data_IF_863867277782
#
_entry.id   IF_863867277782
#
_cell.length_a   1.000
_cell.length_b   1.000
_cell.length_c   1.000
_cell.angle_alpha   90.00
_cell.angle_beta   90.00
_cell.angle_gamma   90.00
#
_symmetry.space_group_name_H-M   'P 1'
#
loop_
_entity.id
_entity.type
_entity.pdbx_description
1 polymer ?
#
# COMPACT_ATOMS: atom_id res chain seq x y z
N UNK A 1 -3.31 -10.46 -19.15
CA UNK A 1 -3.67 -10.53 -17.57
C UNK A 1 -2.57 -11.68 -17.09
N UNK A 2 -2.48 -12.70 -18.03
CA UNK A 2 -2.28 -14.29 -17.14
C UNK A 2 -0.59 -13.72 -16.99
N UNK A 3 -0.16 -13.26 -18.17
CA UNK A 3 1.19 -13.34 -18.64
C UNK A 3 1.57 -12.43 -17.05
N UNK A 4 1.08 -11.24 -16.82
CA UNK A 4 1.36 -10.08 -15.64
C UNK A 4 1.34 -10.98 -14.80
N UNK A 5 0.46 -11.98 -14.32
CA UNK A 5 -0.15 -12.28 -13.12
C UNK A 5 1.06 -13.33 -12.89
N UNK A 6 1.45 -14.05 -14.00
CA UNK A 6 2.91 -15.43 -14.14
C UNK A 6 3.52 -14.58 -13.16
N UNK A 7 4.49 -13.73 -13.83
CA UNK A 7 5.44 -13.11 -13.43
C UNK A 7 5.41 -12.07 -12.12
N UNK A 8 4.45 -11.79 -11.78
CA UNK A 8 4.03 -11.80 -10.58
C UNK A 8 4.25 -12.56 -9.49
N UNK A 9 3.89 -13.73 -10.00
CA UNK A 9 3.72 -15.26 -8.76
C UNK A 9 5.36 -15.21 -8.38
N UNK A 10 6.20 -15.07 -10.08
CA UNK A 10 7.48 -15.61 -10.08
C UNK A 10 8.20 -14.58 -9.20
N UNK A 11 7.82 -13.39 -9.31
CA UNK A 11 8.53 -12.86 -8.00
C UNK A 11 8.20 -12.57 -7.02
N UNK A 12 7.14 -12.68 -6.79
CA UNK A 12 6.67 -12.95 -4.53
C UNK A 12 7.44 -14.34 -4.49
N UNK A 13 7.31 -15.46 -5.17
CA UNK A 13 7.89 -16.85 -4.68
C UNK A 13 9.44 -16.50 -3.93
N UNK A 14 9.91 -15.90 -5.11
CA UNK A 14 11.73 -15.41 -4.85
C UNK A 14 12.05 -14.41 -4.06
N UNK A 15 11.54 -13.08 -3.87
CA UNK A 15 11.55 -12.08 -3.23
C UNK A 15 10.35 -12.21 -1.87
N UNK A 16 9.67 -12.99 -1.77
CA UNK A 16 8.70 -12.88 -1.11
C UNK A 16 7.37 -11.40 -1.00
N UNK A 17 6.71 -11.47 -0.13
CA UNK A 17 5.97 -9.73 -0.45
C UNK A 17 6.48 -9.32 1.36
N UNK A 18 5.94 -8.12 1.44
CA UNK A 18 6.03 -7.07 2.19
C UNK A 18 4.55 -6.61 3.32
N UNK A 19 4.57 -5.35 3.60
CA UNK A 19 3.63 -4.77 4.28
C UNK A 19 2.13 -5.17 3.88
N UNK A 20 2.02 -4.81 2.35
CA UNK A 20 0.67 -5.00 2.04
C UNK A 20 -0.68 -5.96 2.84
N UNK A 21 0.59 -7.44 1.86
CA UNK A 21 0.48 -8.66 2.32
C UNK A 21 0.59 -9.21 3.95
N UNK A 22 1.13 -8.51 4.92
CA UNK A 22 1.37 -7.98 6.15
C UNK A 22 -0.39 -7.73 7.16
N UNK A 23 -0.82 -6.48 6.56
CA UNK A 23 -1.81 -5.99 6.86
C UNK A 23 -3.09 -6.70 6.04
N UNK A 24 -2.81 -7.56 5.26
CA UNK A 24 -4.21 -7.88 3.92
C UNK A 24 -4.55 -9.64 5.17
N UNK A 25 -3.56 -10.01 5.42
CA UNK A 25 -3.88 -11.23 6.29
C UNK A 25 -4.31 -11.39 7.51
N UNK A 26 -5.04 -10.23 8.73
CA UNK A 26 -6.01 -10.12 9.30
C UNK A 26 -6.99 -9.50 9.16
N UNK A 27 -7.02 -8.79 7.77
CA UNK A 27 -8.22 -8.26 7.35
C UNK A 27 -9.12 -9.29 6.38
N UNK A 28 -8.55 -10.77 6.08
CA UNK A 28 -9.28 -11.76 6.01
C UNK A 28 -9.40 -12.35 6.44
N UNK A 29 -9.06 -12.37 7.89
CA UNK A 29 -9.28 -13.74 9.03
C UNK A 29 -10.21 -12.95 9.99
N UNK A 30 -10.63 -11.33 9.89
CA UNK A 30 -11.48 -10.93 11.08
C UNK A 30 -12.32 -10.47 10.14
N UNK A 31 -12.58 -10.23 9.15
CA UNK A 31 -13.43 -9.34 8.60
C UNK A 31 -13.46 -9.86 7.38
N UNK A 32 -13.51 -11.50 6.91
CA UNK A 32 -13.50 -12.34 6.13
C UNK A 32 -13.31 -11.79 4.64
N UNK A 33 -12.63 -10.63 4.45
CA UNK A 33 -12.40 -9.72 3.13
C UNK A 33 -11.53 -10.71 2.24
N UNK A 34 -12.11 -10.33 0.59
CA UNK A 34 -11.81 -11.47 -0.14
C UNK A 34 -9.71 -10.78 0.00
N UNK A 35 -9.19 -11.27 -0.74
CA UNK A 35 -7.47 -11.36 -0.50
C UNK A 35 -7.28 -10.35 -1.47
N UNK A 36 -7.41 -10.77 -2.85
CA UNK A 36 -7.58 -9.50 -3.88
C UNK A 36 -7.87 -7.70 -3.36
N UNK A 37 -9.47 -7.86 -2.79
CA UNK A 37 -9.58 -6.58 -2.37
C UNK A 37 -9.12 -5.74 -0.99
N UNK A 38 -8.58 -6.73 -0.53
CA UNK A 38 -7.88 -6.15 1.21
C UNK A 38 -6.80 -5.75 0.22
N UNK A 39 -6.01 -6.11 -0.29
CA UNK A 39 -4.54 -5.50 -0.90
C UNK A 39 -4.48 -4.62 -1.94
N UNK A 40 -5.86 -4.37 -2.70
CA UNK A 40 -6.25 -3.13 -3.24
C UNK A 40 -5.85 -2.09 -2.73
N UNK A 41 -6.87 -2.26 -1.59
CA UNK A 41 -7.62 -0.93 -0.88
C UNK A 41 -5.84 -0.17 -0.13
N UNK A 42 -5.12 -1.63 0.41
CA UNK A 42 -3.77 -0.56 0.88
C UNK A 42 -2.56 -0.87 0.10
N UNK A 43 -2.82 -1.08 -1.54
CA UNK A 43 -1.86 -0.70 -2.13
C UNK A 43 -1.24 0.86 -2.01
N UNK A 44 -1.64 1.66 -2.02
CA UNK A 44 -1.12 3.01 -1.99
C UNK A 44 -0.73 3.50 -1.13
N UNK A 45 -2.10 3.45 0.00
CA UNK A 45 -0.97 3.84 1.79
C UNK A 45 0.02 3.04 1.94
N UNK A 46 0.09 2.09 1.83
CA UNK A 46 1.29 1.34 2.01
C UNK A 46 2.53 1.53 1.41
N UNK A 47 2.54 2.06 0.10
CA UNK A 47 3.53 2.46 -1.04
C UNK A 47 3.58 3.44 -0.60
N UNK A 48 2.84 4.57 0.07
CA UNK A 48 3.51 6.00 0.75
C UNK A 48 4.69 5.75 1.95
N UNK A 49 4.19 4.88 2.74
CA UNK A 49 5.27 4.16 3.72
C UNK A 49 6.61 3.93 3.29
N UNK A 50 6.79 3.03 2.47
CA UNK A 50 7.74 2.13 2.13
C UNK A 50 8.54 3.24 1.08
N UNK A 51 7.65 4.02 0.27
CA UNK A 51 8.54 5.43 -0.63
C UNK A 51 9.82 5.98 -0.33
N UNK A 52 10.13 6.50 1.15
CA UNK A 52 11.08 7.09 0.99
C UNK A 52 12.48 6.42 1.56
N UNK A 53 12.10 4.86 1.72
CA UNK A 53 12.97 4.13 1.86
C UNK A 53 13.66 3.35 0.67
N UNK A 54 12.91 3.78 -0.55
CA UNK A 54 13.02 2.92 -1.84
C UNK A 54 13.09 3.94 -3.14
N UNK A 55 13.44 4.99 -2.65
CA UNK A 55 12.81 6.19 -4.22
C UNK A 55 13.43 5.86 -5.26
N UNK A 56 15.07 5.18 -5.52
CA UNK A 56 15.22 4.33 -6.43
C UNK A 56 14.79 3.49 -7.26
N UNK A 57 14.06 2.79 -6.71
CA UNK A 57 13.64 0.87 -7.07
C UNK A 57 12.14 1.86 -7.45
N UNK A 58 11.58 2.58 -7.01
CA UNK A 58 10.25 3.42 -7.50
C UNK A 58 10.61 4.17 -8.64
N UNK A 59 11.19 4.62 -8.76
CA UNK A 59 11.70 5.53 -9.84
C UNK A 59 11.62 4.68 -11.18
N UNK A 60 12.81 3.73 -10.86
CA UNK A 60 12.64 2.26 -11.75
C UNK A 60 11.77 2.07 -12.22
N UNK A 61 10.58 1.66 -11.81
CA UNK A 61 9.51 1.46 -11.66
C UNK A 61 8.36 2.15 -12.32
N UNK A 62 8.62 3.86 -12.01
CA UNK A 62 7.84 4.69 -13.01
C UNK A 62 8.52 4.42 -14.63
N UNK A 63 9.79 4.47 -14.56
CA UNK A 63 10.05 4.86 -16.10
C UNK A 63 9.12 3.37 -16.79
N UNK A 64 9.25 1.99 -16.45
CA UNK A 64 8.44 0.55 -17.20
C UNK A 64 6.94 1.61 -17.54
N UNK A 65 6.14 2.19 -16.55
CA UNK A 65 4.78 2.65 -16.68
C UNK A 65 4.74 3.74 -18.01
N UNK A 66 3.38 3.08 -18.89
CA UNK A 66 2.98 3.55 -19.84
C UNK A 66 2.93 5.25 -20.40
N UNK A 67 3.21 5.98 -20.75
CA UNK A 67 3.01 7.17 -20.75
C UNK A 67 4.09 8.05 -19.78
N UNK A 68 4.58 7.63 -19.05
CA UNK A 68 5.11 7.69 -17.50
C UNK A 68 6.25 9.23 -18.23
N UNK A 69 6.42 9.87 -17.31
CA UNK A 69 7.28 11.44 -17.63
C UNK A 69 8.84 11.03 -17.13
N UNK A 70 9.55 10.58 -17.98
CA UNK A 70 11.32 10.19 -17.71
C UNK A 70 12.28 11.02 -17.68
N UNK A 71 11.84 12.75 -17.67
CA UNK A 71 12.69 13.62 -17.29
C UNK A 71 12.90 14.54 -15.72
N UNK A 72 11.45 13.29 -14.97
CA UNK A 72 11.51 13.81 -13.55
C UNK A 72 12.80 13.61 -12.40
N UNK A 73 13.08 13.89 -11.52
CA UNK A 73 13.82 13.64 -10.37
C UNK A 73 13.32 12.15 -10.16
N UNK A 74 14.24 11.43 -9.26
CA UNK A 74 13.84 10.38 -8.67
C UNK A 74 12.83 10.20 -7.55
N UNK A 75 13.06 11.48 -6.74
CA UNK A 75 11.90 11.58 -5.99
C UNK A 75 10.21 11.97 -6.56
N UNK A 76 10.39 12.60 -7.42
CA UNK A 76 9.26 13.07 -7.92
C UNK A 76 8.63 11.98 -8.75
N UNK A 77 9.45 11.12 -9.30
CA UNK A 77 9.31 9.79 -10.54
C UNK A 77 8.66 9.12 -8.96
N UNK A 78 9.05 8.90 -7.71
CA UNK A 78 8.71 8.15 -6.78
C UNK A 78 7.13 8.56 -6.20
N UNK A 79 7.25 9.67 -6.19
CA UNK A 79 5.59 10.48 -6.04
C UNK A 79 4.56 10.09 -6.79
N UNK A 80 5.16 9.94 -8.04
CA UNK A 80 4.25 9.96 -9.03
C UNK A 80 3.39 8.66 -9.05
N UNK A 81 4.74 7.76 -8.99
CA UNK A 81 4.15 5.90 -9.10
C UNK A 81 3.17 6.19 -7.81
N UNK A 82 3.69 6.47 -6.50
CA UNK A 82 2.10 6.06 -5.67
C UNK A 82 0.72 6.85 -6.52
N UNK A 83 1.12 7.94 -6.57
CA UNK A 83 -0.51 8.82 -6.88
C UNK A 83 -1.12 7.50 -8.47
N UNK A 84 -0.15 7.68 -9.28
CA UNK A 84 -0.49 6.92 -10.35
C UNK A 84 -1.13 4.92 -10.03
N UNK A 85 -0.77 4.33 -8.99
CA UNK A 85 -1.25 3.53 -8.14
C UNK A 85 -2.25 3.98 -7.47
N UNK A 86 -2.40 5.04 -6.62
CA UNK A 86 -3.74 5.79 -6.18
C UNK A 86 -5.32 5.35 -6.90
N UNK A 87 -4.47 6.17 -8.18
CA UNK A 87 -5.55 6.21 -9.40
C UNK A 87 -6.06 5.32 -10.19
N UNK A 88 -4.96 4.07 -9.97
CA UNK A 88 -5.42 2.99 -10.69
C UNK A 88 -6.34 2.14 -9.80
N UNK A 89 -6.15 2.29 -8.70
CA UNK A 89 -7.17 1.61 -7.42
C UNK A 89 -8.19 2.12 -7.19
N UNK A 90 -8.69 3.49 -7.53
CA UNK A 90 -9.75 4.06 -7.88
C UNK A 90 -10.44 3.57 -9.15
N UNK A 91 -10.10 3.17 -10.26
CA UNK A 91 -10.50 2.76 -11.25
C UNK A 91 -11.69 1.36 -11.37
N UNK A 92 -11.04 1.16 -9.99
CA UNK A 92 -11.44 -0.41 -9.75
C UNK A 92 -13.06 -0.55 -9.02
N UNK A 93 -13.77 -0.93 -9.06
CA UNK A 93 -15.20 -0.95 -8.81
C UNK A 93 -15.20 -1.59 -7.69
N UNK A 94 -13.91 -1.33 -6.75
CA UNK A 94 -14.06 -1.13 -5.25
C UNK A 94 -14.50 -0.37 -4.30
N UNK A 95 -15.14 -0.41 -2.96
CA UNK A 95 -15.58 0.56 -2.11
C UNK A 95 -14.26 1.27 -1.47
N UNK A 96 -14.49 2.64 -1.41
CA UNK A 96 -13.20 3.81 -1.31
C UNK A 96 -12.69 3.39 0.20
N UNK A 97 -13.13 2.44 1.31
CA UNK A 97 -11.99 2.73 2.21
C UNK A 97 -12.94 1.17 3.02
N UNK A 98 -11.52 1.16 3.88
CA UNK A 98 -12.26 -0.09 5.30
C UNK A 98 -13.22 0.05 6.10
N UNK A 99 -14.13 1.53 5.69
CA UNK A 99 -15.48 1.08 6.75
C UNK A 99 -16.41 0.44 5.67
N UNK A 100 -16.70 1.15 4.47
CA UNK A 100 -17.56 0.53 3.55
C UNK A 100 -17.61 -1.00 3.39
N UNK A 101 -16.18 -1.72 3.75
CA UNK A 101 -16.12 -3.21 3.95
C UNK A 101 -16.30 -3.30 5.12
N UNK A 102 -17.29 -2.97 6.15
CA UNK A 102 -17.45 -3.49 7.22
C UNK A 102 -16.27 -3.29 8.43
N UNK A 103 -15.36 -2.60 7.96
CA UNK A 103 -13.96 -2.52 9.27
C UNK A 103 -14.10 -1.35 10.05
N UNK A 104 -14.62 -1.48 11.42
CA UNK A 104 -14.69 -0.40 11.82
C UNK A 104 -13.55 0.54 12.26
N UNK A 105 -13.56 2.21 12.53
CA UNK A 105 -12.45 2.41 12.83
C UNK A 105 -11.42 2.50 13.95
N UNK A 106 -11.94 1.98 15.12
CA UNK A 106 -11.25 1.45 16.13
C UNK A 106 -10.87 0.51 16.16
N UNK A 107 -11.01 -0.72 15.33
CA UNK A 107 -10.30 -1.89 14.81
C UNK A 107 -9.12 -1.94 13.85
N UNK A 108 -8.77 -0.17 14.18
CA UNK A 108 -7.14 0.22 13.17
C UNK A 108 -6.40 -0.35 13.71
N UNK A 109 -5.94 -0.14 15.67
CA UNK A 109 -5.04 -0.36 16.31
C UNK A 109 -5.26 -2.26 16.59
N UNK A 110 -5.75 -2.72 16.65
CA UNK A 110 -6.18 -3.85 17.05
C UNK A 110 -5.58 -4.78 15.49
N UNK A 111 -6.07 -3.97 14.03
CA UNK A 111 -5.42 -4.67 12.63
C UNK A 111 -3.80 -4.37 12.80
N UNK A 112 -3.55 -3.29 13.27
CA UNK A 112 -1.43 -2.44 12.80
C UNK A 112 -1.31 -3.83 14.03
N UNK A 113 -1.74 -4.01 15.71
CA UNK A 113 -1.17 -5.04 16.30
C UNK A 113 -1.10 -6.44 15.70
N UNK A 114 -2.20 -6.74 15.03
CA UNK A 114 -2.41 -8.31 14.42
C UNK A 114 -1.03 -8.33 13.47
N UNK A 115 -0.87 -7.38 12.28
CA UNK A 115 0.39 -7.14 11.30
C UNK A 115 1.75 -7.07 12.08
N UNK A 116 1.90 -6.65 12.76
CA UNK A 116 2.76 -6.67 13.50
C UNK A 116 3.51 -8.20 14.33
N UNK A 117 2.20 -9.01 14.60
CA UNK A 117 2.79 -10.65 14.40
C UNK A 117 3.21 -11.01 13.09
N UNK A 118 2.98 -10.89 12.49
CA UNK A 118 3.11 -10.96 10.36
C UNK A 118 5.01 -10.74 10.60
N UNK A 119 5.31 -11.59 11.63
CA UNK A 119 6.87 -10.89 11.32
C UNK A 119 7.57 -11.05 10.47
N UNK A 120 7.39 -12.35 9.27
CA UNK A 120 8.47 -12.45 8.54
C UNK A 120 7.98 -11.20 7.20
N UNK A 121 6.48 -11.43 7.09
CA UNK A 121 6.20 -9.95 5.94
C UNK A 121 6.73 -8.42 6.33
N UNK A 122 6.48 -8.34 7.70
CA UNK A 122 6.61 -6.89 8.47
C UNK A 122 8.48 -7.00 8.29
N UNK A 123 8.77 -7.39 8.79
CA UNK A 123 10.74 -7.42 8.40
C UNK A 123 11.39 -7.24 7.05
N UNK A 124 10.54 -7.93 5.78
CA UNK A 124 10.75 -7.67 4.56
C UNK A 124 10.63 -6.23 4.06
N UNK A 125 9.95 -5.19 4.47
CA UNK A 125 9.79 -3.98 4.12
C UNK A 125 11.17 -3.22 5.29
N UNK A 126 11.66 -2.44 4.50
CA UNK A 126 13.09 -1.83 5.59
C UNK A 126 12.09 -0.73 6.35
N UNK A 127 10.73 -0.40 6.06
CA UNK A 127 10.66 0.55 6.83
C UNK A 127 10.08 0.03 8.35
N UNK A 128 9.80 -1.23 8.55
CA UNK A 128 9.68 -2.33 9.58
C UNK A 128 10.57 -2.18 10.44
N UNK A 129 12.09 -2.64 9.79
CA UNK A 129 13.47 -2.44 10.35
C UNK A 129 13.82 -1.11 11.02
N UNK A 130 13.10 0.17 10.53
CA UNK A 130 13.53 1.49 10.92
C UNK A 130 12.55 2.14 12.31
N UNK A 131 11.27 0.73 11.89
CA UNK A 131 10.45 0.98 13.17
C UNK A 131 10.37 0.36 14.78
N UNK A 132 11.23 -0.35 14.64
CA UNK A 132 11.97 -0.88 15.77
C UNK A 132 12.81 0.44 16.54
N UNK A 133 12.95 1.21 16.14
CA UNK A 133 13.48 2.79 16.19
C UNK A 133 12.48 3.49 16.61
N UNK A 134 11.52 3.87 16.06
CA UNK A 134 10.36 4.81 16.34
C UNK A 134 8.64 4.52 16.04
N UNK A 135 8.00 4.06 16.92
CA UNK A 135 6.92 3.42 17.21
C UNK A 135 5.73 4.08 16.19
N UNK A 136 5.55 5.70 15.74
CA UNK A 136 4.55 5.89 14.55
C UNK A 136 4.18 5.81 13.65
N UNK A 137 4.81 4.72 12.47
CA UNK A 137 4.75 4.36 11.11
C UNK A 137 3.52 3.44 10.96
N UNK A 138 3.19 2.55 11.62
CA UNK A 138 2.15 1.65 11.23
C UNK A 138 1.07 2.36 11.47
N UNK A 139 0.33 3.23 12.73
CA UNK A 139 -0.76 3.87 12.47
C UNK A 139 -0.69 4.58 11.44
N UNK A 140 0.26 5.56 11.50
CA UNK A 140 0.36 6.08 9.91
C UNK A 140 0.07 6.06 8.86
N UNK A 141 0.49 4.76 8.54
CA UNK A 141 -0.43 3.99 7.15
C UNK A 141 -2.08 3.90 7.24
N UNK A 142 -3.06 3.93 8.40
CA UNK A 142 -3.72 3.85 8.59
C UNK A 142 -4.63 5.03 8.88
N UNK A 143 -4.11 5.91 9.63
CA UNK A 143 -4.71 7.53 10.27
C UNK A 143 -4.79 8.11 8.77
N UNK A 144 -3.46 7.90 7.81
CA UNK A 144 -3.94 9.03 6.76
C UNK A 144 -4.46 8.32 5.58
N UNK A 145 -5.99 7.52 6.00
CA UNK A 145 -6.55 7.20 5.04
C UNK A 145 -7.61 9.03 4.76
N UNK A 146 -7.35 9.07 3.75
CA UNK A 146 -8.26 10.34 3.32
C UNK A 146 -9.65 10.36 3.37
N UNK A 147 -10.81 10.63 3.80
CA UNK A 147 -11.84 10.98 4.45
C UNK A 147 -12.19 11.82 2.68
N UNK A 148 -13.18 11.70 2.19
CA UNK A 148 -13.52 12.09 0.58
C UNK A 148 -13.97 13.27 1.34
N UNK A 149 -14.21 14.28 2.22
CA UNK A 149 -15.27 15.28 2.22
C UNK A 149 -14.23 16.51 2.17
N UNK A 150 -12.32 16.07 1.97
CA UNK A 150 -11.86 17.14 2.35
C UNK A 150 -11.02 17.55 0.83
N UNK A 151 -10.96 16.43 -0.27
CA UNK A 151 -10.66 16.78 -1.60
C UNK A 151 -11.25 17.96 -2.54
N UNK A 152 -12.21 18.25 -2.08
CA UNK A 152 -13.68 18.98 -3.11
C UNK A 152 -13.48 20.87 -2.99
N UNK A 153 -12.40 20.54 -2.12
CA UNK A 153 -12.56 22.49 -1.93
C UNK A 153 -11.21 22.98 -2.22
N UNK A 154 -10.42 22.49 -2.94
CA UNK A 154 -9.02 23.30 -3.52
C UNK A 154 -8.36 22.88 -4.66
N UNK A 155 -9.80 23.14 -5.95
CA UNK A 155 -9.73 23.08 -6.71
C UNK A 155 -11.06 24.54 -7.18
N UNK A 156 -10.53 25.54 -7.21
CA UNK A 156 -11.00 26.90 -7.67
C UNK A 156 -9.52 27.62 -7.62
#
# INVERSE_FOLDING_TARGET
MLWASWYGGAAINYAGTHLVHALSYPLGGIWHLPHGVANAILLAPCMRVVRPHAVAKFAQVWDLIPDADRTLSAEEKSHALVAWLAALVKRLPLPDNLAALGVPQESISALSAAAQNVKRLMNNAHAASAAKRSRPSTKRCIQNMPNRRKLNEESY
#
